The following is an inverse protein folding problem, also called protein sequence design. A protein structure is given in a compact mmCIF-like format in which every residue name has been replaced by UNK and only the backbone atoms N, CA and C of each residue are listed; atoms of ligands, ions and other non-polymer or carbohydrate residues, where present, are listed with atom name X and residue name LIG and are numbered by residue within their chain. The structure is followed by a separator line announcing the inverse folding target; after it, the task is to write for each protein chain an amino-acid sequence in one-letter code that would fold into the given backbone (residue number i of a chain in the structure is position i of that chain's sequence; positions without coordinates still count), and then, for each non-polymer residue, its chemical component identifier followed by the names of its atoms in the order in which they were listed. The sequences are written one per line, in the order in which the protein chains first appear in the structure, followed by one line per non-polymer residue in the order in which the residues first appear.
data_IF_940127270683
#
_entry.id   IF_940127270683
#
_cell.length_a   1.000
_cell.length_b   1.000
_cell.length_c   1.000
_cell.angle_alpha   90.00
_cell.angle_beta   90.00
_cell.angle_gamma   90.00
#
_symmetry.space_group_name_H-M   'P 1'
#
loop_
_entity.id
_entity.type
_entity.pdbx_description
1 polymer ?
#
# COMPACT_ATOMS: atom_id res chain seq x y z
N UNK A 1 -46.07 40.63 4.99
CA UNK A 1 -45.09 40.16 5.59
C UNK A 1 -43.87 38.76 6.17
N UNK A 2 -43.28 38.52 5.22
CA UNK A 2 -42.58 37.33 5.23
C UNK A 2 -40.96 37.60 5.34
N UNK A 3 -40.29 37.08 6.02
CA UNK A 3 -38.86 37.94 6.82
C UNK A 3 -38.40 37.05 5.48
N UNK A 4 -37.52 37.89 4.31
CA UNK A 4 -36.51 36.52 3.65
C UNK A 4 -35.56 36.45 4.51
N UNK A 5 -35.18 35.83 5.11
CA UNK A 5 -34.30 34.82 5.73
C UNK A 5 -33.04 34.92 5.06
N UNK A 6 -31.72 35.29 5.50
CA UNK A 6 -30.55 35.94 4.29
C UNK A 6 -29.81 34.55 4.40
N UNK A 7 -29.09 34.10 2.74
CA UNK A 7 -28.44 33.17 2.42
C UNK A 7 -27.47 32.91 3.29
N UNK A 8 -26.82 33.70 4.06
CA UNK A 8 -25.70 33.50 4.80
C UNK A 8 -25.86 32.95 6.63
N UNK A 9 -26.93 32.93 6.50
CA UNK A 9 -27.46 32.11 8.06
C UNK A 9 -27.59 30.55 8.13
N UNK A 10 -28.27 30.19 6.47
CA UNK A 10 -28.38 28.86 6.41
C UNK A 10 -26.91 27.74 6.02
N UNK A 11 -25.98 28.41 5.87
CA UNK A 11 -24.87 27.77 5.63
C UNK A 11 -23.63 28.52 6.95
N UNK A 12 -24.12 28.94 8.30
CA UNK A 12 -23.45 28.75 9.46
C UNK A 12 -24.46 27.89 9.89
N UNK A 13 -25.18 27.12 9.51
CA UNK A 13 -25.86 26.38 10.33
C UNK A 13 -25.18 24.95 10.15
N UNK A 14 -24.78 24.84 9.01
CA UNK A 14 -24.61 23.53 8.13
C UNK A 14 -22.99 23.64 8.61
N UNK A 15 -22.46 24.35 9.39
CA UNK A 15 -21.02 23.93 10.35
C UNK A 15 -21.07 23.79 11.31
N UNK A 16 -22.39 23.89 12.26
CA UNK A 16 -22.63 23.36 13.53
C UNK A 16 -22.81 21.93 14.01
N UNK A 17 -23.10 21.58 12.78
CA UNK A 17 -23.59 20.19 12.72
C UNK A 17 -22.34 19.20 12.29
N UNK A 18 -21.00 19.59 11.99
CA UNK A 18 -20.10 18.90 11.70
C UNK A 18 -19.56 18.51 13.12
N UNK A 19 -19.54 17.69 13.37
CA UNK A 19 -18.46 16.92 14.37
C UNK A 19 -16.84 17.15 14.66
N UNK A 20 -16.37 17.72 13.61
CA UNK A 20 -15.46 18.23 13.55
C UNK A 20 -15.10 19.38 13.94
N UNK A 21 -14.31 19.94 13.91
CA UNK A 21 -13.48 21.30 14.30
C UNK A 21 -11.93 21.72 13.46
N UNK A 22 -11.76 22.54 12.60
CA UNK A 22 -10.73 22.90 11.87
C UNK A 22 -10.53 24.32 12.10
N UNK A 23 -8.85 24.14 12.55
CA UNK A 23 -8.50 25.23 13.24
C UNK A 23 -6.56 24.93 11.69
N UNK A 24 -6.90 26.15 10.99
CA UNK A 24 -5.05 26.61 10.38
C UNK A 24 -4.13 26.69 11.08
N UNK A 25 -2.72 26.16 10.82
CA UNK A 25 -2.22 25.63 11.50
C UNK A 25 -0.64 25.56 10.45
N UNK A 26 -0.17 26.85 9.80
CA UNK A 26 0.76 27.07 9.07
C UNK A 26 0.57 26.32 7.52
N UNK A 27 0.82 25.51 7.00
CA UNK A 27 0.90 25.05 6.05
C UNK A 27 -0.29 23.25 5.96
N UNK A 28 -0.70 23.24 7.23
CA UNK A 28 -1.51 22.11 7.31
C UNK A 28 -2.78 22.41 8.40
N UNK A 29 -3.90 21.34 7.93
CA UNK A 29 -4.98 21.61 8.52
C UNK A 29 -5.17 20.92 9.89
N UNK A 30 -5.50 21.41 10.73
CA UNK A 30 -5.69 20.42 11.96
C UNK A 30 -7.32 20.19 12.51
N UNK A 31 -7.85 19.43 12.44
CA UNK A 31 -8.73 18.18 12.52
C UNK A 31 -8.99 18.04 14.08
N UNK A 32 -9.94 18.53 14.68
CA UNK A 32 -10.16 18.01 16.16
C UNK A 32 -11.37 17.46 16.21
N UNK A 33 -11.84 16.32 16.70
CA UNK A 33 -13.18 15.90 17.31
C UNK A 33 -13.97 16.94 18.60
N UNK A 34 -14.98 17.65 18.31
CA UNK A 34 -15.62 18.67 19.05
C UNK A 34 -15.81 17.65 20.80
N UNK A 35 -16.08 16.54 20.24
CA UNK A 35 -16.80 15.19 21.74
C UNK A 35 -15.45 14.84 22.26
N UNK A 36 -14.11 14.87 21.33
CA UNK A 36 -12.75 14.39 21.91
C UNK A 36 -11.64 14.88 21.42
N UNK A 37 -10.99 16.14 21.98
CA UNK A 37 -9.99 17.31 21.59
C UNK A 37 -9.18 16.61 21.36
N UNK A 38 -8.27 15.02 22.42
CA UNK A 38 -7.66 14.85 22.86
C UNK A 38 -6.91 13.93 21.32
N UNK A 39 -7.56 13.87 20.31
CA UNK A 39 -7.25 13.08 19.31
C UNK A 39 -7.75 14.09 18.05
N UNK A 40 -6.65 14.40 17.50
CA UNK A 40 -6.86 15.40 16.28
C UNK A 40 -5.63 14.52 15.04
N UNK A 41 -6.45 15.09 13.42
CA UNK A 41 -5.91 14.45 12.42
C UNK A 41 -5.36 15.47 11.49
N UNK A 42 -4.37 15.68 11.30
CA UNK A 42 -3.72 16.51 10.14
C UNK A 42 -3.94 16.41 8.84
N UNK A 43 -4.39 17.32 7.85
CA UNK A 43 -4.75 17.38 6.55
C UNK A 43 -3.79 18.92 6.02
N UNK A 44 -3.45 17.86 4.77
CA UNK A 44 -2.33 19.10 4.37
C UNK A 44 -2.40 18.62 2.58
N UNK A 45 -2.06 20.22 1.67
CA UNK A 45 -1.96 19.78 0.55
C UNK A 45 -1.13 18.99 0.23
N UNK A 46 -1.28 17.83 -0.67
CA UNK A 46 -0.05 17.33 -1.43
C UNK A 46 0.49 18.16 -2.80
N UNK A 47 1.36 16.94 -2.86
CA UNK A 47 2.16 17.82 -4.18
C UNK A 47 1.60 17.63 -5.75
N UNK A 48 -0.03 17.04 -6.09
CA UNK A 48 -0.61 16.85 -6.65
C UNK A 48 -2.01 17.95 -6.60
N UNK A 49 -1.49 18.89 -5.86
CA UNK A 49 -3.09 19.15 -4.65
C UNK A 49 -4.15 19.02 -4.70
N UNK A 50 -3.99 18.12 -4.09
CA UNK A 50 -5.06 17.36 -3.41
C UNK A 50 -4.62 17.33 -2.30
N UNK A 51 -5.84 16.88 -1.29
CA UNK A 51 -5.63 17.14 0.44
C UNK A 51 -5.44 15.91 1.06
N UNK A 52 -4.26 15.50 1.48
CA UNK A 52 -3.86 14.46 2.21
C UNK A 52 -4.21 14.24 3.42
N UNK A 53 -4.51 13.49 4.00
CA UNK A 53 -5.09 13.39 5.67
C UNK A 53 -4.51 12.00 6.23
N UNK A 54 -3.85 12.06 7.78
CA UNK A 54 -3.08 11.32 8.35
C UNK A 54 -3.90 10.17 8.93
N UNK A 55 -5.12 10.42 8.61
CA UNK A 55 -6.08 9.59 9.73
C UNK A 55 -6.44 8.30 9.26
N UNK A 56 -6.21 6.87 9.70
CA UNK A 56 -6.10 5.32 9.24
C UNK A 56 -6.79 5.04 8.01
N UNK A 57 -8.13 5.64 8.00
CA UNK A 57 -9.24 5.39 6.88
C UNK A 57 -8.38 6.00 5.68
N UNK A 58 -7.62 7.35 5.78
CA UNK A 58 -7.24 7.71 4.22
C UNK A 58 -6.09 6.59 4.26
N UNK A 59 -5.18 6.58 4.88
CA UNK A 59 -4.03 5.26 4.68
C UNK A 59 -4.56 4.13 4.11
N UNK A 60 -5.59 3.53 4.77
CA UNK A 60 -6.07 2.38 3.83
C UNK A 60 -6.76 2.45 2.95
N UNK A 61 -7.40 3.21 2.30
CA UNK A 61 -7.88 3.61 1.60
C UNK A 61 -7.06 4.26 -0.32
N UNK A 62 -6.01 5.00 1.03
CA UNK A 62 -4.95 4.99 -0.22
C UNK A 62 -4.12 3.82 -0.78
N UNK A 63 -3.90 2.72 -0.20
CA UNK A 63 -3.23 1.67 -0.44
C UNK A 63 -3.94 1.12 -1.43
N UNK A 64 -5.32 1.14 -1.59
CA UNK A 64 -6.22 0.41 -2.61
C UNK A 64 -6.85 0.95 -3.55
N UNK A 65 -5.68 2.39 -3.73
CA UNK A 65 -6.18 3.38 -4.82
C UNK A 65 -7.99 3.85 -5.20
N UNK A 66 -8.35 3.58 -3.92
CA UNK A 66 -9.85 4.43 -4.09
C UNK A 66 -9.66 5.34 -3.30
N UNK A 67 -10.56 6.72 -4.60
CA UNK A 67 -10.75 7.82 -4.45
C UNK A 67 -11.53 7.99 -3.15
N UNK A 68 -10.95 8.00 -1.57
CA UNK A 68 -11.86 8.01 -0.65
C UNK A 68 -11.18 10.04 0.29
N UNK A 69 -12.64 10.49 0.17
CA UNK A 69 -12.57 11.62 1.05
C UNK A 69 -13.03 11.47 2.50
N UNK A 70 -11.72 11.07 3.60
CA UNK A 70 -12.07 10.83 5.04
C UNK A 70 -13.10 12.09 5.04
N UNK A 71 -13.80 11.71 6.20
CA UNK A 71 -14.51 12.85 6.90
C UNK A 71 -13.90 14.19 7.26
N UNK A 72 -12.69 13.92 7.39
CA UNK A 72 -11.43 15.05 8.02
C UNK A 72 -11.32 16.17 6.53
N UNK A 73 -11.00 15.42 5.59
CA UNK A 73 -11.17 16.08 4.67
C UNK A 73 -12.34 16.75 3.89
N UNK A 74 -13.38 16.43 4.11
CA UNK A 74 -14.79 17.01 3.89
C UNK A 74 -15.01 18.01 4.95
N UNK A 75 -14.47 18.23 6.13
CA UNK A 75 -14.55 19.54 7.25
C UNK A 75 -13.56 20.11 6.68
N UNK A 76 -12.30 19.99 6.40
CA UNK A 76 -11.31 21.08 5.68
C UNK A 76 -11.70 21.66 4.04
N UNK A 77 -12.68 20.40 3.23
CA UNK A 77 -13.02 21.73 2.03
C UNK A 77 -13.83 22.44 2.41
N UNK A 78 -15.06 22.13 3.32
CA UNK A 78 -15.83 22.78 3.61
C UNK A 78 -15.59 24.07 4.31
N UNK A 79 -14.52 24.05 5.41
CA UNK A 79 -13.74 25.04 5.94
C UNK A 79 -13.23 26.55 4.59
N UNK A 80 -12.53 25.75 4.18
CA UNK A 80 -11.59 26.76 3.17
C UNK A 80 -13.06 27.21 2.13
N UNK A 81 -13.73 26.42 1.84
CA UNK A 81 -14.90 27.17 0.58
C UNK A 81 -15.92 28.32 1.44
N UNK A 82 -16.00 28.12 3.20
CA UNK A 82 -16.16 28.99 3.53
C UNK A 82 -15.52 30.52 3.54
N UNK A 83 -14.37 30.17 3.79
CA UNK A 83 -13.06 31.24 4.03
C UNK A 83 -12.94 32.00 3.11
N UNK A 84 -12.99 31.37 1.90
CA UNK A 84 -13.32 32.18 0.47
C UNK A 84 -14.33 32.85 0.40
N UNK A 85 -16.26 32.67 0.62
CA UNK A 85 -17.04 33.19 0.97
C UNK A 85 -16.65 34.57 1.44
N UNK A 86 -16.21 34.70 2.45
CA UNK A 86 -15.63 36.08 3.68
C UNK A 86 -14.70 37.03 2.62
N UNK A 87 -14.49 36.66 1.77
CA UNK A 87 -13.37 37.20 0.88
C UNK A 87 -13.56 37.91 -0.32
N UNK A 88 -14.87 37.14 -0.97
CA UNK A 88 -15.20 37.70 -2.20
C UNK A 88 -16.59 38.89 -1.92
N UNK A 89 -16.54 39.30 -0.87
CA UNK A 89 -17.83 40.86 -0.83
C UNK A 89 -16.45 42.36 -0.79
N UNK A 90 -15.19 41.99 -1.43
CA UNK A 90 -14.21 43.28 -1.93
C UNK A 90 -13.38 42.74 -3.05
N UNK A 91 -14.23 43.29 -3.92
CA UNK A 91 -13.61 43.26 -5.58
C UNK A 91 -12.97 42.58 -6.31
N UNK A 92 -13.01 41.55 -7.57
CA UNK A 92 -12.44 42.30 -8.53
C UNK A 92 -11.48 41.33 -9.09
N UNK A 93 -11.60 39.97 -9.99
CA UNK A 93 -10.72 39.77 -11.02
C UNK A 93 -9.04 40.43 -11.19
N UNK A 94 -8.64 39.15 -10.56
CA UNK A 94 -6.98 38.93 -11.47
C UNK A 94 -6.81 37.42 -11.32
N UNK A 95 -6.63 37.04 -12.22
CA UNK A 95 -5.21 35.51 -11.83
C UNK A 95 -4.16 36.00 -11.20
N UNK A 96 -3.52 35.48 -10.32
CA UNK A 96 -2.45 35.67 -9.78
C UNK A 96 -2.06 34.26 -9.29
N UNK A 97 -0.52 33.67 -9.84
CA UNK A 97 -0.23 32.61 -9.37
C UNK A 97 1.03 33.47 -8.02
N UNK A 98 0.71 32.22 -7.09
CA UNK A 98 1.64 32.24 -5.55
C UNK A 98 3.21 32.53 -6.36
N UNK A 99 3.66 33.32 -6.73
CA UNK A 99 4.90 34.15 -5.96
C UNK A 99 5.45 34.20 -4.81
N UNK A 100 6.24 33.42 -4.74
CA UNK A 100 7.28 33.71 -3.30
C UNK A 100 8.54 34.00 -3.52
N UNK A 101 8.59 35.43 -2.63
CA UNK A 101 9.96 36.13 -2.27
C UNK A 101 10.45 35.12 -1.12
N UNK A 102 11.95 35.53 -1.97
CA UNK A 102 13.03 34.88 -1.76
C UNK A 102 13.61 35.79 -0.28
N UNK A 103 13.66 35.67 0.82
CA UNK A 103 14.81 36.18 1.36
C UNK A 103 16.30 35.36 2.52
N UNK A 104 17.33 35.74 2.20
CA UNK A 104 18.49 34.49 2.62
C UNK A 104 18.71 35.17 3.74
N UNK A 105 18.60 33.96 5.26
CA UNK A 105 19.50 34.39 6.70
C UNK A 105 20.19 33.64 7.37
N UNK A 106 21.18 33.43 7.33
CA UNK A 106 22.00 31.94 8.08
C UNK A 106 22.26 32.88 9.45
N UNK A 107 22.11 31.44 10.32
CA UNK A 107 22.80 30.99 11.08
C UNK A 107 22.95 30.47 12.16
N UNK A 108 23.81 29.30 12.28
CA UNK A 108 24.49 28.69 13.79
C UNK A 108 23.08 28.00 14.48
N UNK A 109 23.09 26.57 14.28
CA UNK A 109 23.04 25.41 15.35
C UNK A 109 22.03 25.40 16.35
N UNK A 110 21.14 24.34 16.25
CA UNK A 110 21.01 23.22 17.38
C UNK A 110 21.04 21.90 16.77
N UNK A 111 21.82 21.22 17.28
CA UNK A 111 21.82 19.36 16.64
C UNK A 111 20.71 18.80 17.86
N UNK A 112 19.25 18.74 17.68
CA UNK A 112 19.13 17.60 18.64
C UNK A 112 17.37 17.30 17.61
N UNK A 113 17.06 15.61 17.45
CA UNK A 113 16.00 14.82 17.00
C UNK A 113 15.08 15.24 16.73
N UNK A 114 14.66 14.99 15.50
CA UNK A 114 13.06 14.77 15.09
C UNK A 114 13.34 13.50 13.85
N UNK A 115 13.65 12.82 13.68
CA UNK A 115 14.05 11.77 13.11
C UNK A 115 12.87 11.41 12.60
N UNK A 116 11.47 11.75 12.76
CA UNK A 116 10.47 10.92 12.21
C UNK A 116 9.31 11.68 11.39
N UNK A 117 9.31 11.33 10.29
CA UNK A 117 8.29 11.98 9.32
C UNK A 117 9.07 12.74 8.06
N UNK A 118 10.18 12.55 7.15
CA UNK A 118 10.42 12.84 7.00
C UNK A 118 10.51 11.72 5.56
N UNK A 119 9.63 11.23 4.96
CA UNK A 119 9.69 10.33 3.62
C UNK A 119 10.53 11.36 2.84
N UNK A 120 11.39 11.18 2.32
CA UNK A 120 12.20 12.11 1.62
C UNK A 120 11.50 12.01 -0.14
N UNK A 121 10.90 13.02 -0.50
CA UNK A 121 10.45 13.26 -1.78
C UNK A 121 11.26 13.00 -2.55
N UNK A 122 12.90 13.05 -2.60
CA UNK A 122 13.43 12.42 -3.65
C UNK A 122 13.46 10.35 -3.43
N UNK A 123 13.44 10.05 -2.54
CA UNK A 123 13.20 8.55 -2.48
C UNK A 123 11.90 8.17 -3.12
N UNK A 124 10.86 9.03 -3.05
CA UNK A 124 9.27 8.68 -3.38
C UNK A 124 9.77 8.97 -5.30
N UNK A 125 10.00 10.01 -5.65
CA UNK A 125 10.63 9.61 -7.07
C UNK A 125 11.40 8.38 -7.11
N UNK A 126 12.27 8.51 -6.87
CA UNK A 126 13.43 6.93 -6.98
C UNK A 126 12.03 5.61 -7.11
N UNK A 127 11.17 5.59 -6.24
CA UNK A 127 10.36 4.48 -5.96
C UNK A 127 9.72 4.53 -7.51
N UNK A 128 9.21 5.62 -7.79
CA UNK A 128 8.18 5.76 -9.28
C UNK A 128 9.01 5.01 -10.62
N UNK A 129 10.72 5.76 -10.37
CA UNK A 129 11.25 5.18 -11.56
C UNK A 129 11.15 3.83 -11.33
N UNK A 130 11.76 3.32 -10.04
CA UNK A 130 11.96 1.62 -10.16
C UNK A 130 10.42 1.13 -10.50
N UNK A 131 9.52 1.59 -10.81
CA UNK A 131 8.32 0.89 -10.64
C UNK A 131 8.10 0.90 -12.30
N UNK A 132 8.50 1.96 -13.09
CA UNK A 132 8.26 1.74 -14.60
C UNK A 132 8.61 0.22 -15.28
N UNK A 133 7.68 -0.10 -16.37
CA UNK A 133 7.94 -1.25 -17.21
C UNK A 133 9.56 -1.03 -17.67
N UNK A 134 9.43 -2.43 -17.26
CA UNK A 134 11.14 -3.04 -17.62
C UNK A 134 11.22 -3.60 -19.18
N UNK A 135 12.17 -3.43 -19.95
CA UNK A 135 12.04 -3.34 -21.14
C UNK A 135 11.51 -5.03 -21.73
N UNK A 136 10.52 -5.08 -22.68
CA UNK A 136 10.12 -6.85 -22.40
C UNK A 136 11.38 -7.85 -23.31
N UNK A 137 12.13 -7.04 -23.95
CA UNK A 137 13.03 -8.01 -24.09
C UNK A 137 14.36 -8.31 -23.27
N UNK A 138 14.10 -8.08 -22.03
CA UNK A 138 14.54 -8.44 -20.49
C UNK A 138 13.74 -9.50 -19.83
N UNK A 139 12.96 -9.24 -20.65
CA UNK A 139 11.69 -10.40 -19.65
C UNK A 139 11.75 -11.81 -20.26
N UNK A 140 12.33 -12.93 -19.82
CA UNK A 140 12.56 -14.25 -19.69
C UNK A 140 11.01 -15.10 -19.75
N UNK A 141 11.03 -15.97 -20.14
CA UNK A 141 9.99 -17.07 -19.67
C UNK A 141 10.53 -18.69 -19.78
N UNK A 142 10.03 -19.41 -18.80
CA UNK A 142 10.48 -20.57 -18.24
C UNK A 142 9.10 -21.16 -18.23
N UNK A 143 9.27 -22.67 -18.33
CA UNK A 143 7.82 -23.70 -17.71
C UNK A 143 7.89 -23.20 -16.89
N UNK A 144 6.46 -23.01 -15.95
CA UNK A 144 5.83 -22.79 -14.93
C UNK A 144 5.56 -24.63 -14.70
N UNK A 145 4.44 -24.37 -14.51
CA UNK A 145 3.41 -25.74 -14.10
C UNK A 145 2.79 -26.05 -15.07
N UNK A 146 2.72 -27.85 -15.18
CA UNK A 146 1.80 -28.14 -16.26
C UNK A 146 0.72 -28.71 -16.16
N UNK A 147 -0.70 -28.24 -16.91
CA UNK A 147 -2.01 -28.66 -15.92
C UNK A 147 -2.61 -30.30 -15.96
N UNK A 148 -3.44 -30.80 -15.48
CA UNK A 148 -3.84 -31.85 -15.62
C UNK A 148 -4.05 -32.06 -17.14
N UNK A 149 -3.96 -31.49 -18.45
CA UNK A 149 -4.42 -31.42 -19.14
C UNK A 149 -3.42 -32.00 -20.62
N UNK A 150 -1.97 -31.27 -19.48
CA UNK A 150 -0.88 -31.50 -20.17
C UNK A 150 -0.35 -30.47 -21.03
N UNK A 151 -1.02 -29.41 -20.88
CA UNK A 151 -0.76 -27.94 -20.92
C UNK A 151 0.66 -27.48 -20.25
N UNK A 152 1.10 -26.90 -20.68
CA UNK A 152 2.52 -26.20 -19.86
C UNK A 152 2.50 -24.52 -19.99
N UNK A 153 2.30 -23.96 -18.64
CA UNK A 153 1.86 -22.75 -18.77
C UNK A 153 3.19 -21.87 -18.14
N UNK A 154 3.66 -20.81 -19.16
CA UNK A 154 4.65 -20.64 -19.00
C UNK A 154 4.51 -18.86 -18.25
N UNK A 155 5.74 -19.12 -17.53
CA UNK A 155 6.25 -18.36 -16.25
C UNK A 155 6.93 -16.71 -16.66
N UNK A 156 7.20 -15.56 -17.04
CA UNK A 156 7.46 -14.50 -17.35
C UNK A 156 7.92 -14.00 -15.81
N UNK A 157 9.89 -13.81 -16.53
CA UNK A 157 10.55 -13.54 -15.29
C UNK A 157 11.76 -13.23 -15.44
N UNK A 158 12.43 -12.08 -14.53
CA UNK A 158 13.44 -11.46 -15.39
C UNK A 158 14.89 -12.13 -14.24
N UNK A 159 16.18 -11.61 -15.15
CA UNK A 159 17.43 -12.36 -14.47
C UNK A 159 17.81 -11.47 -12.89
N UNK A 160 18.62 -12.34 -12.10
CA UNK A 160 18.88 -11.33 -11.31
C UNK A 160 20.22 -10.63 -11.58
N UNK A 161 21.10 -10.02 -12.75
CA UNK A 161 21.68 -9.36 -12.87
C UNK A 161 20.81 -8.07 -14.03
N UNK A 162 19.93 -8.29 -14.61
CA UNK A 162 19.04 -7.25 -14.84
C UNK A 162 18.43 -6.20 -13.52
N UNK A 163 17.91 -7.20 -12.21
CA UNK A 163 17.72 -6.43 -11.27
C UNK A 163 18.66 -5.75 -10.85
N UNK A 164 19.87 -6.22 -10.82
CA UNK A 164 21.04 -5.44 -10.33
C UNK A 164 21.37 -3.95 -11.00
N UNK A 165 21.35 -4.65 -11.98
CA UNK A 165 21.50 -3.21 -13.39
C UNK A 165 20.39 -1.92 -13.49
N UNK A 166 19.45 -2.32 -13.14
CA UNK A 166 18.17 -1.29 -12.56
C UNK A 166 18.63 -0.84 -11.34
N UNK A 167 18.94 -1.39 -10.30
CA UNK A 167 18.95 -0.66 -9.49
C UNK A 167 20.04 0.21 -9.46
N UNK A 168 21.46 -0.28 -10.09
CA UNK A 168 22.75 0.44 -10.11
C UNK A 168 22.28 2.17 -11.17
N UNK A 169 21.23 1.72 -11.98
CA UNK A 169 20.82 2.83 -12.97
C UNK A 169 20.20 3.57 -12.45
N UNK A 170 19.42 3.07 -11.73
CA UNK A 170 18.18 4.37 -10.81
C UNK A 170 18.43 4.57 -9.45
N UNK A 171 19.17 3.68 -8.99
CA UNK A 171 19.28 4.24 -7.37
C UNK A 171 20.72 3.90 -7.15
N UNK A 172 21.93 4.11 -7.39
CA UNK A 172 23.28 4.21 -7.18
C UNK A 172 23.85 4.07 -5.91
N UNK A 173 22.74 4.29 -5.19
CA UNK A 173 23.40 4.29 -3.44
C UNK A 173 22.30 2.86 -2.72
N UNK A 174 22.28 2.10 -3.44
CA UNK A 174 21.47 0.85 -3.00
C UNK A 174 22.76 -0.33 -2.43
N UNK A 175 22.32 -0.69 -1.77
CA UNK A 175 23.10 -1.75 -0.89
C UNK A 175 22.37 -2.85 -0.44
N UNK A 176 22.95 -4.34 -0.92
CA UNK A 176 23.06 -5.84 -0.58
C UNK A 176 23.57 -6.15 0.63
N UNK A 177 22.65 -6.67 1.89
CA UNK A 177 23.40 -7.44 2.34
C UNK A 177 22.63 -8.57 2.97
N UNK A 178 23.05 -9.56 2.92
CA UNK A 178 22.43 -11.60 3.81
C UNK A 178 22.33 -11.21 5.11
N UNK A 179 21.32 -11.60 5.12
CA UNK A 179 20.40 -11.11 7.10
C UNK A 179 20.84 -12.93 7.81
N UNK A 180 19.84 -13.88 7.17
CA UNK A 180 20.41 -15.06 7.67
C UNK A 180 20.59 -16.33 6.60
N UNK A 181 21.20 -17.08 6.81
CA UNK A 181 21.24 -18.05 5.99
C UNK A 181 20.68 -19.43 6.56
N UNK A 182 19.66 -19.81 6.84
CA UNK A 182 19.13 -20.72 7.68
C UNK A 182 18.73 -22.05 6.30
N UNK A 183 19.10 -23.24 7.28
CA UNK A 183 18.75 -24.24 6.62
C UNK A 183 17.59 -24.79 7.14
N UNK A 184 16.68 -25.30 6.11
CA UNK A 184 15.22 -26.15 6.96
C UNK A 184 15.19 -27.37 5.67
N UNK A 185 15.79 -28.57 6.44
CA UNK A 185 15.46 -29.80 6.06
C UNK A 185 16.56 -30.18 4.66
N UNK A 186 15.91 -30.19 3.76
CA UNK A 186 16.79 -30.28 2.17
C UNK A 186 16.55 -29.13 1.84
N UNK A 187 16.56 -27.93 1.78
CA UNK A 187 16.36 -26.41 1.37
C UNK A 187 17.13 -25.34 2.03
N UNK A 188 17.83 -24.79 1.70
CA UNK A 188 18.50 -23.38 2.31
C UNK A 188 17.59 -22.06 1.99
N UNK A 189 16.95 -21.35 2.96
CA UNK A 189 16.30 -20.23 3.27
C UNK A 189 17.21 -19.26 3.11
N UNK A 190 17.45 -18.31 2.22
CA UNK A 190 18.32 -17.02 2.47
C UNK A 190 17.36 -16.28 2.79
N UNK A 191 17.54 -14.82 3.97
CA UNK A 191 16.75 -13.66 4.11
C UNK A 191 17.84 -12.60 3.42
N UNK A 192 17.88 -11.59 2.43
CA UNK A 192 18.35 -10.37 1.74
C UNK A 192 17.71 -9.05 2.39
N UNK A 193 18.24 -8.41 2.48
CA UNK A 193 17.99 -7.18 2.63
C UNK A 193 18.45 -6.00 2.12
N UNK A 194 17.71 -5.12 0.86
CA UNK A 194 18.19 -4.71 -0.11
C UNK A 194 17.66 -2.93 0.69
N UNK A 195 19.04 -2.17 1.19
CA UNK A 195 18.44 -0.54 1.73
C UNK A 195 18.73 0.10 0.48
N UNK A 196 17.63 1.22 0.33
CA UNK A 196 17.74 2.03 -0.83
C UNK A 196 17.38 3.64 0.35
N UNK A 197 18.65 4.25 0.42
CA UNK A 197 17.76 5.88 1.42
C UNK A 197 17.42 5.74 2.47
N UNK A 198 18.18 4.85 2.71
CA UNK A 198 17.28 4.58 4.88
C UNK A 198 16.67 3.34 4.75
N UNK A 199 15.52 3.40 3.73
CA UNK A 199 14.58 2.29 3.65
C UNK A 199 14.93 1.14 3.20
N UNK A 200 15.02 0.09 4.01
CA UNK A 200 15.24 -1.21 3.77
C UNK A 200 14.29 -2.26 3.68
N UNK A 201 14.53 -2.63 2.53
CA UNK A 201 13.03 -4.35 2.78
C UNK A 201 13.86 -5.31 2.39
N UNK A 202 12.81 -6.87 2.83
CA UNK A 202 13.90 -7.80 2.69
C UNK A 202 12.98 -8.40 1.98
N UNK A 203 13.91 -9.60 1.07
CA UNK A 203 13.07 -11.23 0.52
C UNK A 203 13.87 -11.84 0.90
N UNK A 204 13.37 -13.35 0.83
CA UNK A 204 13.56 -14.72 1.30
C UNK A 204 13.45 -15.42 -0.04
N UNK A 205 14.83 -15.91 -0.26
CA UNK A 205 14.58 -16.81 -1.54
C UNK A 205 14.88 -18.28 -1.42
N UNK A 206 14.71 -19.41 -1.55
CA UNK A 206 14.87 -20.84 -1.39
C UNK A 206 15.27 -21.73 -2.54
N UNK A 207 16.08 -22.30 -2.35
CA UNK A 207 17.17 -23.76 -2.81
C UNK A 207 17.67 -24.93 -2.50
N UNK A 208 17.65 -25.80 -3.43
CA UNK A 208 18.50 -26.86 -2.40
C UNK A 208 20.01 -27.18 -1.63
N UNK A 209 19.96 -27.56 -0.48
CA UNK A 209 21.00 -27.40 0.39
C UNK A 209 22.43 -28.35 -0.14
N UNK A 210 22.23 -29.59 -0.90
CA UNK A 210 22.76 -29.99 -1.43
C UNK A 210 23.79 -29.69 -2.60
N UNK A 211 23.55 -28.60 -3.81
CA UNK A 211 23.82 -28.00 -4.19
C UNK A 211 24.29 -26.82 -4.46
N UNK A 212 25.31 -26.06 -4.92
CA UNK A 212 26.13 -24.65 -4.31
C UNK A 212 25.52 -23.77 -5.56
N UNK A 213 24.83 -24.53 -6.73
CA UNK A 213 23.53 -24.14 -7.59
C UNK A 213 22.37 -23.53 -7.04
N UNK A 214 21.55 -24.05 -5.54
CA UNK A 214 20.49 -24.03 -4.93
C UNK A 214 20.84 -23.14 -3.98
N UNK A 215 22.10 -22.98 -3.21
CA UNK A 215 22.68 -21.53 -2.88
C UNK A 215 22.28 -20.14 -4.06
N UNK A 216 23.23 -20.47 -4.22
CA UNK A 216 23.10 -19.46 -5.06
C UNK A 216 21.78 -18.76 -5.88
N UNK A 217 20.83 -19.76 -6.31
CA UNK A 217 19.61 -19.59 -6.66
C UNK A 217 18.70 -18.54 -5.58
N UNK A 218 19.06 -19.27 -4.15
CA UNK A 218 18.49 -18.78 -3.12
C UNK A 218 18.47 -17.84 -3.04
N UNK A 219 19.97 -17.11 -2.60
CA UNK A 219 20.02 -15.87 -2.65
C UNK A 219 20.11 -14.61 -4.02
N UNK A 220 19.49 -15.64 -5.39
CA UNK A 220 19.12 -14.42 -6.63
C UNK A 220 17.59 -14.43 -6.70
N UNK A 221 17.02 -15.04 -5.55
CA UNK A 221 15.70 -15.18 -5.09
C UNK A 221 15.54 -14.42 -4.40
N UNK A 222 16.01 -13.80 -3.06
CA UNK A 222 15.93 -13.61 -2.49
C UNK A 222 16.51 -11.87 -2.57
N UNK A 223 17.18 -12.00 -3.65
CA UNK A 223 17.47 -10.07 -4.22
C UNK A 223 16.30 -10.07 -4.99
N UNK A 224 16.17 -10.57 -5.76
CA UNK A 224 14.87 -10.86 -6.44
C UNK A 224 13.14 -9.76 -6.09
N UNK A 225 13.23 -11.02 -4.79
CA UNK A 225 12.12 -10.82 -4.13
C UNK A 225 11.90 -9.56 -3.34
N UNK A 226 13.26 -9.04 -2.24
CA UNK A 226 13.23 -7.73 -1.91
C UNK A 226 13.20 -6.58 -3.15
N UNK A 227 13.68 -6.67 -3.94
CA UNK A 227 13.91 -5.47 -4.84
C UNK A 227 12.18 -5.55 -5.50
N UNK A 228 11.63 -6.26 -5.76
CA UNK A 228 10.15 -6.47 -5.95
C UNK A 228 9.30 -5.73 -4.92
N UNK A 229 9.82 -5.74 -4.11
CA UNK A 229 9.09 -5.00 -2.85
C UNK A 229 8.95 -3.62 -3.01
N UNK A 230 10.03 -2.71 -3.83
CA UNK A 230 10.49 -1.30 -3.97
C UNK A 230 9.79 -1.02 -5.76
N UNK A 231 9.56 -2.00 -6.36
CA UNK A 231 8.40 -1.90 -7.39
C UNK A 231 8.81 -2.66 -8.49
N UNK A 232 10.47 -2.50 -8.61
CA UNK A 232 10.88 -3.45 -9.75
C UNK A 232 9.93 -4.60 -10.24
N UNK A 233 9.69 -4.66 -11.63
CA UNK A 233 9.24 -5.96 -12.48
C UNK A 233 7.90 -6.23 -11.45
N UNK A 234 7.29 -5.60 -11.00
CA UNK A 234 6.37 -6.18 -9.65
C UNK A 234 4.50 -6.25 -10.67
N UNK A 235 5.23 -5.54 -11.83
CA UNK A 235 3.67 -5.74 -13.11
C UNK A 235 3.73 -7.28 -13.34
N UNK A 236 4.86 -8.00 -13.53
CA UNK A 236 5.02 -9.05 -14.18
C UNK A 236 3.62 -10.55 -12.88
N UNK A 237 3.72 -9.91 -11.62
CA UNK A 237 3.41 -10.96 -10.73
C UNK A 237 2.08 -10.80 -10.88
N UNK A 238 1.70 -9.41 -11.29
CA UNK A 238 -0.29 -8.99 -11.47
C UNK A 238 -0.57 -9.62 -12.73
N UNK A 239 0.14 -10.13 -13.61
CA UNK A 239 -0.06 -10.50 -14.99
C UNK A 239 -0.36 -12.16 -14.84
N UNK A 240 0.92 -12.37 -13.72
CA UNK A 240 0.31 -13.82 -13.42
C UNK A 240 -0.95 -13.93 -12.77
N UNK A 241 -1.51 -13.39 -11.93
CA UNK A 241 -2.56 -13.22 -11.44
C UNK A 241 -3.71 -13.27 -11.91
N UNK A 242 -3.68 -12.65 -13.13
CA UNK A 242 -5.17 -11.85 -14.09
C UNK A 242 -5.10 -13.30 -14.67
N UNK A 243 -4.04 -13.82 -15.74
CA UNK A 243 -3.83 -14.96 -16.50
C UNK A 243 -4.42 -16.04 -15.64
N UNK A 244 -4.02 -16.26 -14.23
CA UNK A 244 -4.66 -17.07 -13.67
C UNK A 244 -5.64 -17.56 -13.32
N UNK A 245 -6.65 -16.50 -12.83
CA UNK A 245 -7.71 -16.23 -12.43
C UNK A 245 -8.74 -16.44 -13.78
N UNK A 246 -8.67 -16.65 -15.06
CA UNK A 246 -9.18 -16.57 -16.27
C UNK A 246 -9.27 -18.39 -16.10
N UNK A 247 -8.47 -19.02 -15.53
CA UNK A 247 -8.82 -20.50 -15.33
C UNK A 247 -9.16 -20.71 -13.94
N UNK A 248 -9.02 -20.16 -13.25
CA UNK A 248 -9.45 -20.44 -11.35
C UNK A 248 -10.59 -20.92 -11.36
N UNK A 249 -11.29 -22.48 -11.12
CA UNK A 249 -12.48 -22.15 -10.73
C UNK A 249 -12.87 -21.48 -9.24
N UNK A 250 -13.76 -20.46 -9.82
CA UNK A 250 -14.12 -19.34 -8.38
C UNK A 250 -14.49 -20.25 -7.13
N UNK A 251 -13.30 -20.11 -6.37
CA UNK A 251 -13.88 -20.50 -4.79
C UNK A 251 -14.92 -19.66 -4.18
N UNK A 252 -15.99 -19.86 -4.35
CA UNK A 252 -17.33 -19.53 -3.69
C UNK A 252 -16.94 -19.05 -2.40
N UNK A 253 -16.78 -18.34 -2.22
CA UNK A 253 -16.50 -18.00 -0.63
C UNK A 253 -17.98 -17.57 -0.43
N UNK A 254 -18.82 -18.48 0.16
CA UNK A 254 -19.86 -18.81 1.01
C UNK A 254 -19.67 -19.05 1.92
N UNK A 255 -19.19 -18.42 3.24
CA UNK A 255 -19.82 -18.98 4.44
C UNK A 255 -20.81 -19.22 5.08
N UNK A 256 -21.37 -20.30 4.42
CA UNK A 256 -22.88 -20.62 4.80
C UNK A 256 -22.40 -22.43 5.00
N UNK A 257 -22.49 -22.80 6.16
CA UNK A 257 -22.75 -24.10 6.48
C UNK A 257 -23.75 -24.79 5.89
N UNK A 258 -22.47 -25.80 4.89
CA UNK A 258 -23.55 -26.50 3.91
C UNK A 258 -24.90 -27.59 5.45
N UNK A 259 -25.83 -27.23 5.27
CA UNK A 259 -26.86 -27.81 5.77
C UNK A 259 -26.97 -29.12 6.85
N UNK A 260 -27.67 -29.00 8.35
CA UNK A 260 -27.19 -30.36 8.74
C UNK A 260 -27.84 -31.36 8.71
N UNK A 261 -27.53 -31.48 6.93
CA UNK A 261 -28.31 -33.16 6.19
C UNK A 261 -27.31 -33.27 5.18
N UNK A 262 -25.93 -32.86 5.02
CA UNK A 262 -24.46 -33.57 4.87
C UNK A 262 -24.07 -34.38 5.72
N UNK A 263 -25.65 -35.35 6.74
CA UNK A 263 -24.85 -36.01 8.22
C UNK A 263 -24.67 -36.91 7.47
N UNK A 264 -23.90 -37.84 7.66
CA UNK A 264 -23.22 -39.48 7.81
C UNK A 264 -24.62 -40.49 7.03
N UNK A 265 -24.40 -40.72 5.81
CA UNK A 265 -25.08 -42.08 5.11
C UNK A 265 -26.17 -42.51 6.18
N UNK A 266 -26.78 -43.31 5.69
CA UNK A 266 -27.69 -44.38 6.76
C UNK A 266 -26.79 -45.78 6.99
N UNK A 267 -25.95 -45.84 5.83
CA UNK A 267 -25.25 -47.23 5.93
C UNK A 267 -23.93 -46.52 7.13
N UNK A 268 -23.41 -45.35 7.10
CA UNK A 268 -22.66 -44.88 7.95
C UNK A 268 -23.23 -45.08 9.48
N UNK A 269 -24.38 -44.62 10.14
CA UNK A 269 -25.20 -44.75 10.70
C UNK A 269 -25.44 -46.42 11.31
N UNK A 270 -25.81 -47.20 10.21
CA UNK A 270 -25.60 -48.65 10.51
C UNK A 270 -24.29 -49.33 10.86
N UNK A 271 -23.34 -48.83 10.81
CA UNK A 271 -22.20 -48.79 11.19
C UNK A 271 -21.91 -48.69 12.71
N UNK A 272 -22.31 -47.25 13.00
CA UNK A 272 -22.08 -46.68 14.10
C UNK A 272 -22.76 -47.38 15.01
N UNK A 273 -24.23 -47.98 14.88
CA UNK A 273 -24.98 -48.52 15.68
C UNK A 273 -24.29 -50.14 16.17
N UNK A 274 -24.12 -50.56 15.20
CA UNK A 274 -23.36 -52.01 15.24
C UNK A 274 -22.11 -52.38 15.83
N UNK A 275 -21.07 -51.00 15.68
CA UNK A 275 -20.05 -51.00 16.96
C UNK A 275 -19.94 -50.68 18.02
N UNK A 276 -21.34 -50.16 18.73
CA UNK A 276 -21.79 -49.60 19.96
C UNK A 276 -22.80 -50.74 20.38
N UNK A 277 -23.26 -51.88 20.04
CA UNK A 277 -23.81 -53.05 20.41
C UNK A 277 -22.82 -54.00 20.51
N UNK A 278 -21.54 -53.48 20.59
CA UNK A 278 -20.48 -54.88 20.54
C UNK A 278 -19.27 -54.53 21.53
N UNK A 279 -19.76 -53.13 21.90
CA UNK A 279 -18.92 -52.52 23.15
C UNK A 279 -19.53 -52.69 24.60
N UNK A 280 -20.60 -53.26 24.69
CA UNK A 280 -21.60 -53.31 25.90
C UNK A 280 -21.70 -52.08 27.01
N UNK A 281 -22.42 -51.41 26.12
CA UNK A 281 -23.32 -50.43 27.15
C UNK A 281 -24.52 -50.61 26.53
#
# INVERSE_FOLDING_TARGET
MATKTTKTECDKEKMRDSIWSVEAAGDCFRVRCRENQSKYYEVREGIDGRLMCNCPEFMESYLERRIYLCEHMMAVESFVKCSDRTSSDLMGNHAVGLKLSSQENSSSGDETDNATNLIDVDFLKKLELLRQQVDPRLIKQREGWKDYDRKSHYIDYIEWHTVADILDEKAPNWSHTIREIRQVGNFVVISVSITIDGVTREGIGTGVVNSEIGIKKAEHEALKRAALKFGIARYLYKKETRDNNEESPQFSIAPLSRSSNELLTSKQMGMILALGQGLGI
#
